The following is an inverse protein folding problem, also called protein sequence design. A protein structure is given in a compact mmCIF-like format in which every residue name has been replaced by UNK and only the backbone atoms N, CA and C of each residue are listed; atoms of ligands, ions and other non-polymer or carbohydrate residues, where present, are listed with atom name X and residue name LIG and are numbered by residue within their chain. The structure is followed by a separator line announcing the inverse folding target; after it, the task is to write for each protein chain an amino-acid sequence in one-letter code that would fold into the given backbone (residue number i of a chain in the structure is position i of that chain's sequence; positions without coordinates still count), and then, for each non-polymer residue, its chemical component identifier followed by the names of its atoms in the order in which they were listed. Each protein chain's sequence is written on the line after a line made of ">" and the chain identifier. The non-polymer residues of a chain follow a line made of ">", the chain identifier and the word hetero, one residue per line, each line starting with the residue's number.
data_IF_061106256799
#
_entry.id   IF_061106256799
#
_cell.length_a   1.000
_cell.length_b   1.000
_cell.length_c   1.000
_cell.angle_alpha   90.00
_cell.angle_beta   90.00
_cell.angle_gamma   90.00
#
_symmetry.space_group_name_H-M   'P 1'
#
loop_
_entity.id
_entity.type
_entity.pdbx_description
1 polymer ?
#
# COMPACT_ATOMS: atom_id res chain seq x y z
N UNK A 1 -11.81 -6.32 -0.61
CA UNK A 1 -11.75 -5.28 0.33
C UNK A 1 -10.15 -5.27 0.93
N UNK A 2 -9.34 -4.69 1.62
CA UNK A 2 -8.26 -4.50 1.48
C UNK A 2 -7.77 -4.31 3.74
N UNK A 3 -7.33 -4.61 3.92
CA UNK A 3 -6.99 -5.13 5.99
C UNK A 3 -5.60 -4.22 5.67
N UNK A 4 -5.32 -3.49 6.86
CA UNK A 4 -4.46 -3.23 7.58
C UNK A 4 -3.18 -4.34 7.58
N UNK A 5 -1.92 -4.52 7.19
CA UNK A 5 -1.19 -5.30 7.08
C UNK A 5 -1.03 -5.95 5.46
N UNK A 6 -2.12 -5.46 4.78
CA UNK A 6 -2.12 -6.12 3.50
C UNK A 6 -1.04 -5.21 2.73
N UNK A 7 -0.35 -6.47 1.29
CA UNK A 7 0.72 -5.46 1.19
C UNK A 7 0.15 -5.67 -0.47
N UNK A 8 0.13 -3.84 -0.95
CA UNK A 8 -0.12 -3.54 -1.84
C UNK A 8 0.55 -2.88 -2.91
N UNK A 9 -0.04 -2.87 -4.12
CA UNK A 9 0.68 -1.81 -4.94
C UNK A 9 -0.18 -0.47 -5.20
N UNK A 10 0.36 0.60 -5.48
CA UNK A 10 -0.68 1.34 -5.73
C UNK A 10 -0.51 1.56 -7.32
N UNK A 11 -1.46 1.37 -7.94
CA UNK A 11 -1.96 2.07 -9.45
C UNK A 11 -1.59 2.78 -9.89
N UNK A 12 -1.95 4.18 -9.47
CA UNK A 12 -1.03 5.00 -10.07
C UNK A 12 0.28 5.36 -10.37
N UNK A 13 1.11 5.00 -9.67
CA UNK A 13 2.61 4.97 -9.14
C UNK A 13 3.36 3.89 -9.22
N UNK A 14 2.95 2.58 -9.27
CA UNK A 14 3.32 1.50 -9.53
C UNK A 14 4.41 1.13 -8.55
N UNK A 15 4.07 2.08 -7.28
CA UNK A 15 5.52 1.72 -6.54
C UNK A 15 4.55 0.85 -4.90
N UNK A 16 5.32 -0.35 -4.65
CA UNK A 16 4.66 -0.81 -3.27
C UNK A 16 4.29 -0.82 -2.40
N UNK A 17 3.58 -1.05 -1.41
CA UNK A 17 3.47 -0.24 -0.02
C UNK A 17 2.37 -1.53 0.95
N UNK A 18 2.31 -1.22 2.09
CA UNK A 18 1.36 -1.54 2.88
C UNK A 18 0.69 -0.71 3.62
N UNK A 19 -1.02 -1.47 3.59
CA UNK A 19 -2.10 -0.62 4.32
C UNK A 19 -1.71 -0.65 5.68
N UNK A 20 -2.02 0.34 6.22
CA UNK A 20 -1.48 1.23 7.54
C UNK A 20 -2.62 1.61 8.43
N UNK A 21 -3.96 1.87 7.95
CA UNK A 21 -5.08 2.41 8.18
C UNK A 21 -6.33 2.26 7.07
N UNK A 22 -7.61 1.74 7.79
CA UNK A 22 -8.97 1.54 6.91
C UNK A 22 -9.76 2.37 7.84
N UNK A 23 -10.16 3.85 6.84
CA UNK A 23 -11.62 4.60 7.19
C UNK A 23 -12.36 4.24 6.45
N UNK A 24 -13.90 4.35 7.40
CA UNK A 24 -14.81 3.98 6.92
C UNK A 24 -16.15 4.93 7.60
N UNK A 25 -17.47 4.26 7.88
CA UNK A 25 -18.24 3.56 6.99
C UNK A 25 -18.38 2.86 5.56
N UNK A 26 -17.88 3.90 4.46
CA UNK A 26 -17.85 4.19 3.16
C UNK A 26 -17.79 5.81 2.54
N UNK A 27 -16.88 6.07 1.38
CA UNK A 27 -16.65 5.23 0.49
C UNK A 27 -15.19 4.90 1.68
N UNK A 28 -14.11 3.47 1.41
CA UNK A 28 -13.33 3.32 2.06
C UNK A 28 -12.09 4.25 1.90
N UNK A 29 -11.67 4.29 2.52
CA UNK A 29 -10.35 5.25 2.28
C UNK A 29 -9.40 4.44 3.01
N UNK A 30 -7.86 3.95 2.24
CA UNK A 30 -6.44 3.04 2.81
C UNK A 30 -5.65 4.46 2.63
N UNK A 31 -4.95 4.08 4.17
CA UNK A 31 -3.58 4.82 3.86
C UNK A 31 -3.06 3.46 4.06
N UNK A 32 -1.85 3.97 3.22
CA UNK A 32 -1.12 3.15 2.85
C UNK A 32 0.68 3.67 3.03
N UNK A 33 1.32 2.86 3.50
CA UNK A 33 3.47 2.95 3.91
C UNK A 33 3.45 2.92 2.77
N UNK A 34 4.33 3.72 1.76
CA UNK A 34 4.68 3.61 0.43
C UNK A 34 6.19 3.63 0.81
N UNK A 35 7.03 2.51 0.32
CA UNK A 35 8.30 2.16 -0.03
C UNK A 35 8.81 3.32 -0.59
N UNK A 36 10.07 3.43 -0.34
CA UNK A 36 10.98 4.48 -1.65
C UNK A 36 11.32 3.32 -2.05
N UNK A 37 12.02 3.16 -3.22
CA UNK A 37 12.90 2.69 -3.86
C UNK A 37 14.34 3.25 -3.40
N UNK A 38 15.22 1.99 -4.02
CA UNK A 38 16.54 1.71 -3.26
C UNK A 38 17.34 3.22 -3.26
N UNK A 39 17.26 4.27 -3.48
CA UNK A 39 17.14 5.54 -3.20
C UNK A 39 17.75 5.77 -1.79
N UNK A 40 16.39 4.77 -0.52
CA UNK A 40 16.78 5.38 0.42
C UNK A 40 16.42 6.57 0.93
N UNK A 41 15.04 7.29 0.59
CA UNK A 41 14.86 8.09 1.38
C UNK A 41 13.51 7.94 1.96
N UNK A 42 12.59 8.63 2.84
CA UNK A 42 11.86 8.33 3.95
C UNK A 42 10.75 7.56 3.31
N UNK A 43 9.70 6.35 3.72
CA UNK A 43 8.38 6.11 3.39
C UNK A 43 7.47 7.41 3.54
N UNK A 44 6.46 7.06 2.03
CA UNK A 44 5.88 8.43 1.99
C UNK A 44 4.32 7.45 2.68
N UNK A 45 3.35 8.05 3.10
CA UNK A 45 1.84 8.28 3.63
C UNK A 45 0.71 8.70 2.52
N UNK A 46 0.18 7.84 1.66
CA UNK A 46 -0.07 8.09 0.49
C UNK A 46 -2.07 7.61 0.85
N UNK A 47 -2.96 7.93 0.68
CA UNK A 47 -4.37 8.06 0.81
C UNK A 47 -5.14 7.03 -0.40
N UNK A 48 -6.29 5.87 -0.88
CA UNK A 48 -5.97 5.75 -1.62
C UNK A 48 -7.69 4.75 -1.84
N UNK A 49 -8.33 4.93 -2.90
CA UNK A 49 -9.46 4.41 -2.82
C UNK A 49 -9.36 2.21 -2.94
N UNK A 50 -10.16 1.80 -3.07
CA UNK A 50 -10.06 0.34 -3.20
C UNK A 50 -10.04 -0.12 -4.49
N UNK A 51 -10.04 0.53 -5.19
CA UNK A 51 -9.87 -0.16 -6.78
C UNK A 51 -8.47 0.68 -7.00
N UNK A 52 -7.98 1.84 -6.57
CA UNK A 52 -6.78 2.51 -7.05
C UNK A 52 -5.50 1.66 -6.25
N UNK A 53 -5.67 0.28 -5.45
CA UNK A 53 -4.58 -1.09 -5.51
C UNK A 53 -4.61 -2.11 -5.69
N UNK A 54 -3.79 -2.83 -5.89
CA UNK A 54 -3.25 -4.06 -6.35
C UNK A 54 -2.66 -4.70 -5.58
N UNK A 55 -2.78 -6.42 -5.79
CA UNK A 55 -1.81 -7.09 -4.93
C UNK A 55 -0.65 -6.98 -5.10
N UNK A 56 0.32 -6.65 -4.26
CA UNK A 56 1.37 -6.76 -4.59
C UNK A 56 2.03 -8.44 -4.53
N UNK A 57 3.16 -8.95 -5.13
CA UNK A 57 3.54 -10.09 -4.54
C UNK A 57 4.59 -9.68 -3.18
N UNK A 58 3.97 -10.68 -2.19
CA UNK A 58 4.59 -11.31 -1.37
C UNK A 58 5.92 -11.39 -1.24
N UNK A 59 7.21 -10.69 -1.02
CA UNK A 59 8.60 -10.55 -0.96
C UNK A 59 8.70 -11.83 -0.10
N UNK A 60 8.60 -13.33 -0.65
CA UNK A 60 9.30 -14.41 0.31
C UNK A 60 10.66 -14.38 0.18
N UNK A 61 11.07 -13.96 1.42
CA UNK A 61 12.40 -13.69 1.45
C UNK A 61 13.30 -15.13 1.04
N UNK A 62 14.27 -15.16 0.81
CA UNK A 62 15.22 -16.52 0.72
C UNK A 62 15.28 -17.27 1.73
N UNK A 63 14.91 -18.51 1.98
CA UNK A 63 15.28 -19.33 3.51
C UNK A 63 17.00 -19.29 3.70
#
# INVERSE_FOLDING_TARGET
>A
MWAEGDRVRDAKTGKPGTVVQVTGPAPFIYRVLVEEDDTGGPPIMIYRYGDQLRRAPVRTGPA
#
